data_IF_740440069827
#
_entry.id   IF_740440069827
#
_cell.length_a   1.000
_cell.length_b   1.000
_cell.length_c   1.000
_cell.angle_alpha   90.00
_cell.angle_beta   90.00
_cell.angle_gamma   90.00
#
_symmetry.space_group_name_H-M   'P 1'
#
loop_
_entity.id
_entity.type
_entity.pdbx_description
1 polymer ?
#
# COMPACT_ATOMS: atom_id res chain seq x y z
N UNK A 1 -31.89 11.56 -15.03
CA UNK A 1 -31.19 11.48 -13.64
C UNK A 1 -30.92 10.24 -13.17
N UNK A 2 -32.58 10.09 -12.46
CA UNK A 2 -32.80 8.93 -11.69
C UNK A 2 -32.33 7.20 -12.52
N UNK A 3 -32.49 7.16 -13.70
CA UNK A 3 -32.05 6.14 -14.20
C UNK A 3 -30.10 5.42 -14.12
N UNK A 4 -29.42 6.21 -13.94
CA UNK A 4 -28.13 5.98 -13.50
C UNK A 4 -27.69 5.82 -12.29
N UNK A 5 -28.51 6.15 -11.26
CA UNK A 5 -27.96 6.63 -9.68
C UNK A 5 -27.84 5.34 -9.39
N UNK A 6 -28.59 4.02 -9.23
CA UNK A 6 -28.26 2.63 -8.74
C UNK A 6 -26.96 1.74 -9.14
N UNK A 7 -26.45 2.83 -10.67
CA UNK A 7 -25.11 2.16 -11.13
C UNK A 7 -24.00 2.67 -10.48
N UNK A 8 -24.31 4.18 -10.23
CA UNK A 8 -23.17 5.21 -9.27
C UNK A 8 -23.11 4.48 -8.05
N UNK A 9 -24.03 4.24 -7.40
CA UNK A 9 -24.14 3.51 -6.39
C UNK A 9 -23.18 2.25 -6.35
N UNK A 10 -23.41 1.65 -7.14
CA UNK A 10 -22.84 0.05 -7.74
C UNK A 10 -21.01 0.31 -7.73
N UNK A 11 -21.07 1.12 -8.83
CA UNK A 11 -19.51 1.31 -9.05
C UNK A 11 -18.79 2.04 -7.97
N UNK A 12 -19.37 2.91 -6.65
CA UNK A 12 -19.44 3.38 -5.47
C UNK A 12 -18.63 2.02 -4.57
N UNK A 13 -19.49 1.31 -4.37
CA UNK A 13 -19.23 0.20 -3.55
C UNK A 13 -17.98 -0.71 -4.28
N UNK A 14 -17.99 -1.10 -5.59
CA UNK A 14 -17.21 -1.92 -6.10
C UNK A 14 -15.86 -1.24 -6.06
N UNK A 15 -15.60 0.09 -6.53
CA UNK A 15 -14.35 0.86 -6.38
C UNK A 15 -14.03 0.86 -4.46
N UNK A 16 -14.55 0.88 -3.70
CA UNK A 16 -14.57 0.43 -2.42
C UNK A 16 -13.83 -0.84 -2.06
N UNK A 17 -14.40 -2.28 -2.77
CA UNK A 17 -13.82 -3.38 -2.41
C UNK A 17 -12.78 -3.77 -3.01
N UNK A 18 -12.67 -2.75 -4.51
CA UNK A 18 -11.09 -3.47 -5.22
C UNK A 18 -10.42 -2.62 -4.06
N UNK A 19 -10.10 -1.77 -3.59
CA UNK A 19 -9.24 -0.91 -2.75
C UNK A 19 -8.83 -1.90 -1.77
N UNK A 20 -9.76 -2.50 -0.73
CA UNK A 20 -9.43 -3.12 -0.15
C UNK A 20 -8.68 -4.44 -0.46
N UNK A 21 -8.66 -5.22 -1.40
CA UNK A 21 -8.02 -5.93 -2.04
C UNK A 21 -6.51 -5.53 -2.74
N UNK A 22 -6.91 -4.81 -3.40
CA UNK A 22 -5.61 -4.23 -3.84
C UNK A 22 -4.93 -3.62 -2.40
N UNK A 23 -4.98 -3.54 -1.33
CA UNK A 23 -4.52 -3.26 0.32
C UNK A 23 -4.06 -4.66 0.42
N UNK A 24 -5.04 -5.74 0.32
CA UNK A 24 -4.31 -6.95 1.05
C UNK A 24 -3.36 -7.28 0.34
N UNK A 25 -3.46 -7.38 -1.15
CA UNK A 25 -2.62 -7.49 -2.05
C UNK A 25 -0.79 -7.34 -1.95
N UNK A 26 -1.15 -5.85 -1.72
CA UNK A 26 -0.06 -5.11 -1.20
C UNK A 26 0.94 -5.53 -0.10
N UNK A 27 0.25 -5.46 1.47
CA UNK A 27 0.25 -6.13 2.37
C UNK A 27 1.10 -7.63 1.97
N UNK A 28 0.52 -8.77 1.17
CA UNK A 28 1.30 -10.00 1.16
C UNK A 28 2.53 -9.59 0.09
N UNK A 29 2.54 -8.86 -0.62
CA UNK A 29 3.88 -9.03 -1.73
C UNK A 29 4.62 -8.70 -0.94
N UNK A 30 4.84 -7.77 0.79
CA UNK A 30 5.44 -6.82 1.34
C UNK A 30 5.92 -7.96 2.68
N UNK A 31 5.18 -8.78 2.99
CA UNK A 31 5.57 -10.22 3.50
C UNK A 31 6.50 -11.04 2.82
N UNK A 32 6.12 -10.99 1.70
CA UNK A 32 7.03 -11.89 1.14
C UNK A 32 8.29 -11.49 0.67
N UNK A 33 8.13 -9.86 0.69
CA UNK A 33 9.98 -9.25 0.61
C UNK A 33 10.60 -9.86 1.57
N UNK A 34 9.96 -8.91 3.02
CA UNK A 34 10.55 -9.38 3.97
C UNK A 34 10.46 -11.13 4.24
N UNK A 35 10.09 -11.99 4.20
CA UNK A 35 10.48 -13.31 4.02
C UNK A 35 11.63 -13.42 3.68
N UNK A 36 11.88 -13.29 2.38
CA UNK A 36 12.96 -13.33 1.32
C UNK A 36 14.52 -12.65 1.84
N UNK A 37 14.15 -11.57 2.28
CA UNK A 37 15.27 -11.01 3.42
C UNK A 37 16.35 -11.84 4.18
N UNK A 38 14.61 -11.99 5.16
CA UNK A 38 15.35 -12.70 6.38
C UNK A 38 15.63 -14.71 6.03
N UNK A 39 15.04 -14.68 5.26
CA UNK A 39 15.87 -16.22 4.85
C UNK A 39 17.37 -15.83 4.03
N UNK A 40 17.71 -15.06 3.22
CA UNK A 40 19.16 -14.16 3.06
C UNK A 40 19.96 -14.10 4.39
N UNK A 41 19.47 -13.15 5.08
CA UNK A 41 20.46 -12.78 6.29
C UNK A 41 20.48 -14.54 6.67
N UNK A 42 19.25 -15.26 6.88
CA UNK A 42 19.89 -16.61 7.93
C UNK A 42 20.64 -16.96 7.34
N UNK A 43 20.51 -17.35 5.82
CA UNK A 43 21.62 -18.16 5.00
C UNK A 43 22.64 -17.95 5.23
N UNK A 44 23.26 -16.14 5.18
CA UNK A 44 24.11 -16.18 5.02
C UNK A 44 25.38 -15.77 6.38
N UNK A 45 24.52 -16.00 7.52
CA UNK A 45 24.79 -16.05 8.85
C UNK A 45 25.35 -17.29 8.75
N UNK A 46 24.51 -18.24 8.24
CA UNK A 46 24.55 -20.08 8.44
C UNK A 46 25.94 -20.48 7.64
N UNK A 47 26.08 -19.33 6.39
CA UNK A 47 27.37 -20.25 5.83
C UNK A 47 28.27 -19.30 6.40
N UNK A 48 28.37 -18.21 6.74
CA UNK A 48 29.67 -17.44 8.07
C UNK A 48 29.75 -18.71 9.05
N UNK A 49 28.73 -19.17 9.07
CA UNK A 49 29.54 -20.29 10.77
C UNK A 49 29.92 -21.20 10.20
N UNK A 50 29.61 -21.74 9.56
CA UNK A 50 30.26 -23.18 8.93
C UNK A 50 31.18 -22.62 8.41
N UNK A 51 31.28 -21.63 7.87
CA UNK A 51 32.85 -21.39 6.67
C UNK A 51 33.88 -21.42 8.12
N UNK A 52 33.48 -20.69 8.93
CA UNK A 52 34.21 -20.37 10.41
C UNK A 52 34.35 -21.81 10.66
N UNK A 53 33.92 -22.85 10.82
CA UNK A 53 34.05 -23.77 11.44
C UNK A 53 34.91 -25.38 10.22
N UNK A 54 34.51 -25.04 9.34
CA UNK A 54 35.29 -25.42 8.09
C UNK A 54 36.69 -24.70 8.44
N UNK A 55 37.07 -23.33 7.87
CA UNK A 55 37.95 -23.01 8.34
C UNK A 55 39.20 -23.59 9.66
N UNK A 56 38.98 -23.51 10.48
CA UNK A 56 39.05 -23.85 11.59
C UNK A 56 39.62 -25.42 11.97
N UNK A 57 38.65 -26.25 11.01
CA UNK A 57 39.14 -27.97 10.99
C UNK A 57 39.84 -28.16 9.69
N UNK A 58 40.19 -27.23 8.70
CA UNK A 58 41.28 -26.92 7.86
C UNK A 58 42.63 -27.05 8.50
N UNK A 59 42.69 -25.91 9.22
CA UNK A 59 44.22 -25.33 10.51
C UNK A 59 43.98 -26.30 10.54
N UNK A 60 43.37 -27.23 11.40
CA UNK A 60 43.56 -28.32 12.51
C UNK A 60 43.85 -29.95 11.77
N UNK A 61 43.73 -30.08 10.75
CA UNK A 61 43.66 -31.11 9.74
C UNK A 61 45.35 -31.04 9.28
N UNK A 62 45.62 -29.22 8.71
CA UNK A 62 46.81 -29.24 7.69
C UNK A 62 48.07 -29.06 8.64
N UNK A 63 47.73 -28.18 9.55
CA UNK A 63 48.53 -27.55 10.67
C UNK A 63 48.18 -27.73 11.85
N UNK A 64 48.12 -29.25 12.38
CA UNK A 64 47.69 -29.38 13.47
C UNK A 64 48.66 -28.90 15.17
N UNK A 65 49.91 -28.64 15.04
CA UNK A 65 50.76 -27.85 15.83
C UNK A 65 50.53 -26.55 16.19
N UNK A 66 49.96 -25.91 15.03
CA UNK A 66 49.71 -24.17 15.19
C UNK A 66 48.18 -24.06 15.80
N UNK A 67 47.61 -25.06 15.52
CA UNK A 67 46.09 -24.51 16.21
C UNK A 67 46.02 -25.33 17.34
N UNK A 68 46.37 -26.23 17.28
CA UNK A 68 46.83 -26.54 19.51
C UNK A 68 47.79 -25.65 20.44
N UNK A 69 48.66 -25.39 19.67
CA UNK A 69 49.83 -24.25 20.51
C UNK A 69 48.47 -22.95 20.23
N UNK A 70 48.02 -22.37 19.68
CA UNK A 70 46.79 -21.39 19.70
C UNK A 70 45.89 -22.07 21.03
N UNK A 71 45.64 -22.43 20.39
CA UNK A 71 43.91 -23.20 21.59
C UNK A 71 44.65 -23.36 22.93
N UNK A 72 45.72 -24.09 23.21
CA UNK A 72 46.55 -24.19 24.12
C UNK A 72 47.38 -23.34 25.33
N UNK A 73 47.45 -22.37 24.67
CA UNK A 73 48.96 -21.16 25.01
C UNK A 73 48.78 -20.88 26.23
N UNK A 74 47.45 -20.94 26.73
CA UNK A 74 46.99 -20.83 28.70
C UNK A 74 48.15 -21.68 29.36
N UNK A 75 48.16 -22.88 28.78
CA UNK A 75 48.22 -24.06 30.12
C UNK A 75 50.53 -24.44 29.32
N UNK A 76 50.67 -23.93 28.01
CA UNK A 76 51.83 -23.60 28.04
C UNK A 76 52.82 -22.78 28.68
N UNK A 77 51.97 -21.66 29.09
CA UNK A 77 52.72 -20.72 29.99
C UNK A 77 52.21 -20.92 31.43
N UNK A 78 51.61 -21.60 32.07
CA UNK A 78 51.31 -22.39 32.99
C UNK A 78 52.44 -23.62 33.01
N UNK A 79 52.67 -24.89 31.97
CA UNK A 79 53.66 -25.52 32.31
C UNK A 79 54.84 -24.78 31.80
N UNK A 80 55.48 -23.83 31.43
CA UNK A 80 57.02 -23.03 31.42
C UNK A 80 56.94 -22.94 32.89
N UNK A 81 55.59 -22.23 33.74
CA UNK A 81 56.37 -21.49 34.91
C UNK A 81 56.32 -22.72 35.93
N UNK A 82 55.51 -23.86 35.98
CA UNK A 82 55.40 -24.92 36.95
C UNK A 82 57.79 -25.71 36.86
N UNK A 83 58.11 -25.39 35.02
CA UNK A 83 59.00 -26.10 35.47
C UNK A 83 59.89 -25.08 36.04
N UNK A 84 59.75 -23.85 35.85
CA UNK A 84 60.84 -22.73 36.27
C UNK A 84 61.12 -23.07 37.78
N UNK A 85 59.87 -23.04 38.22
CA UNK A 85 59.36 -23.06 39.75
C UNK A 85 60.15 -24.40 40.21
N UNK A 86 60.37 -25.45 39.45
CA UNK A 86 61.09 -26.76 39.64
C UNK A 86 62.48 -26.83 40.33
N UNK A 87 62.79 -26.00 39.25
CA UNK A 87 64.77 -25.76 39.45
C UNK A 87 65.20 -24.15 39.81
N UNK A 88 64.44 -23.41 40.55
CA UNK A 88 64.68 -22.09 41.52
C UNK A 88 63.02 -21.45 41.97
N UNK A 89 63.22 -21.85 43.49
CA UNK A 89 61.98 -21.94 44.37
C UNK A 89 61.51 -20.28 44.44
N UNK A 90 62.09 -19.32 43.56
CA UNK A 90 61.04 -17.83 43.32
C UNK A 90 59.75 -17.87 43.27
N UNK A 91 58.88 -17.98 43.65
CA UNK A 91 57.77 -18.69 43.60
C UNK A 91 57.02 -16.42 42.72
N UNK A 92 57.33 -15.51 43.22
CA UNK A 92 57.09 -14.47 42.20
C UNK A 92 57.63 -14.17 40.80
N UNK A 93 58.94 -14.83 40.08
CA UNK A 93 59.40 -15.38 39.51
C UNK A 93 58.64 -16.07 38.29
N UNK A 94 58.42 -16.97 38.75
CA UNK A 94 58.12 -18.07 38.17
C UNK A 94 56.75 -17.46 37.68
N UNK A 95 55.87 -16.92 38.46
CA UNK A 95 54.15 -16.63 38.31
C UNK A 95 54.92 -15.55 36.80
N UNK A 96 55.55 -14.13 37.04
CA UNK A 96 56.05 -13.67 36.08
C UNK A 96 56.05 -13.99 34.75
N UNK A 97 56.90 -14.94 34.59
CA UNK A 97 57.68 -15.95 33.15
C UNK A 97 57.02 -16.71 32.81
N UNK A 98 55.66 -16.95 33.72
CA UNK A 98 54.34 -18.14 33.28
C UNK A 98 53.68 -17.47 32.23
N UNK A 99 53.21 -15.97 32.82
CA UNK A 99 52.25 -14.93 32.36
C UNK A 99 53.07 -14.01 31.13
N UNK A 100 54.50 -13.85 31.04
CA UNK A 100 54.48 -13.35 29.98
C UNK A 100 55.09 -14.28 28.74
N UNK A 101 55.20 -15.69 29.14
CA UNK A 101 55.11 -16.84 28.29
C UNK A 101 53.81 -17.11 27.62
N UNK A 102 52.86 -16.69 28.22
CA UNK A 102 51.49 -16.49 27.98
C UNK A 102 51.29 -15.96 26.80
N UNK A 103 51.58 -14.72 27.30
CA UNK A 103 51.17 -13.30 26.46
C UNK A 103 51.84 -13.66 25.44
N UNK A 104 52.97 -13.63 25.37
CA UNK A 104 53.79 -14.16 23.92
C UNK A 104 53.26 -15.08 23.21
N UNK A 105 53.02 -16.38 23.52
CA UNK A 105 52.55 -17.48 23.01
C UNK A 105 51.74 -17.23 22.19
N UNK A 106 50.62 -16.82 23.05
CA UNK A 106 49.36 -16.64 22.34
C UNK A 106 49.22 -15.19 21.43
N UNK A 107 50.13 -14.26 21.27
CA UNK A 107 50.48 -12.93 20.51
C UNK A 107 50.95 -13.58 19.10
N UNK A 108 52.19 -14.62 19.02
CA UNK A 108 52.63 -15.22 18.17
C UNK A 108 51.51 -16.30 17.33
N UNK A 109 51.07 -17.19 18.06
CA UNK A 109 50.34 -18.22 17.68
C UNK A 109 48.90 -17.25 17.14
N UNK A 110 48.86 -16.58 17.44
CA UNK A 110 47.86 -15.84 17.08
C UNK A 110 47.55 -15.22 15.57
N UNK A 111 48.74 -14.60 15.28
CA UNK A 111 49.13 -13.69 14.04
C UNK A 111 49.33 -15.12 13.27
N UNK A 112 50.38 -16.24 13.62
CA UNK A 112 50.31 -17.52 12.77
C UNK A 112 48.95 -18.15 12.41
N UNK A 113 48.02 -18.22 13.46
CA UNK A 113 46.52 -18.52 13.42
C UNK A 113 45.74 -17.89 12.43
N UNK A 114 45.79 -16.46 12.60
CA UNK A 114 44.99 -15.24 11.64
C UNK A 114 45.59 -15.48 9.96
N UNK A 115 47.21 -15.65 10.12
CA UNK A 115 47.61 -15.71 8.20
C UNK A 115 47.04 -17.45 7.91
N UNK A 116 47.05 -18.05 8.41
CA UNK A 116 46.48 -19.75 8.03
C UNK A 116 44.96 -19.41 7.91
N UNK A 117 43.81 -18.56 8.71
CA UNK A 117 42.80 -18.63 8.53
C UNK A 117 41.76 -17.43 7.42
N UNK A 118 43.26 -16.80 6.98
CA UNK A 118 42.82 -16.18 5.63
C UNK A 118 43.36 -16.93 4.38
N UNK A 119 44.19 -17.76 4.55
CA UNK A 119 44.73 -18.56 3.46
C UNK A 119 43.64 -19.27 3.48
N UNK A 120 43.22 -20.20 4.62
CA UNK A 120 42.12 -21.35 4.23
C UNK A 120 40.32 -20.88 4.14
N UNK A 121 40.14 -19.45 4.39
CA UNK A 121 39.00 -19.12 4.02
C UNK A 121 38.18 -19.47 2.99
N UNK A 122 39.20 -19.20 1.56
CA UNK A 122 38.03 -19.56 0.37
C UNK A 122 38.07 -20.63 0.21
N UNK A 123 39.23 -21.50 0.67
CA UNK A 123 38.52 -22.89 0.49
C UNK A 123 37.25 -23.79 1.54
N UNK A 124 37.23 -22.99 2.27
CA UNK A 124 36.26 -23.51 3.63
C UNK A 124 34.94 -22.41 3.09
N UNK A 125 34.73 -21.51 2.75
CA UNK A 125 33.69 -21.15 2.04
C UNK A 125 33.07 -21.65 0.93
N UNK A 126 33.71 -22.34 0.43
CA UNK A 126 33.72 -23.29 -0.93
C UNK A 126 32.76 -24.68 -0.27
N UNK A 127 33.55 -25.09 0.21
CA UNK A 127 32.90 -25.98 1.50
C UNK A 127 31.72 -25.93 2.23
N UNK A 128 31.53 -24.55 2.72
CA UNK A 128 29.70 -24.23 2.97
C UNK A 128 29.06 -23.93 2.51
N UNK A 129 29.29 -23.66 1.28
CA UNK A 129 28.41 -23.94 0.11
C UNK A 129 27.89 -24.52 -0.40
N UNK A 130 28.35 -25.84 -0.46
CA UNK A 130 28.25 -27.18 -0.70
C UNK A 130 27.87 -27.66 0.64
N UNK A 131 27.73 -27.80 1.50
CA UNK A 131 27.44 -28.75 2.37
C UNK A 131 26.45 -27.60 3.42
N UNK A 132 26.39 -26.17 3.54
CA UNK A 132 24.83 -25.77 3.71
C UNK A 132 23.93 -25.16 2.46
N UNK A 133 23.19 -25.07 2.56
CA UNK A 133 22.05 -24.74 3.90
C UNK A 133 21.20 -26.27 4.60
N UNK A 134 20.63 -26.61 5.31
CA UNK A 134 19.49 -26.83 5.68
C UNK A 134 18.90 -26.23 5.97
N UNK A 135 17.26 -25.82 5.33
CA UNK A 135 16.32 -25.07 5.36
C UNK A 135 15.73 -24.78 6.46
N UNK A 136 14.95 -24.20 7.12
CA UNK A 136 14.64 -24.29 8.52
C UNK A 136 13.16 -24.34 7.79
N UNK A 137 12.23 -25.48 8.20
CA UNK A 137 10.90 -26.10 7.79
C UNK A 137 9.90 -24.57 7.91
N UNK A 138 9.69 -23.56 9.00
CA UNK A 138 9.55 -22.84 8.93
C UNK A 138 9.19 -21.59 8.08
N UNK A 139 10.24 -21.45 7.77
CA UNK A 139 10.77 -20.60 6.43
C UNK A 139 9.69 -21.29 5.02
N UNK A 140 10.40 -22.43 4.73
CA UNK A 140 9.46 -23.26 3.47
C UNK A 140 8.24 -23.15 3.51
N UNK A 141 7.74 -23.71 4.74
CA UNK A 141 6.37 -23.54 4.98
C UNK A 141 6.01 -21.79 4.68
N UNK A 142 6.48 -20.74 4.96
CA UNK A 142 5.50 -19.69 5.16
C UNK A 142 5.73 -18.91 3.45
N UNK A 143 7.03 -19.62 2.80
CA UNK A 143 7.51 -19.12 1.60
C UNK A 143 6.76 -19.83 0.43
N UNK A 144 5.89 -21.03 0.52
CA UNK A 144 5.09 -22.24 0.34
C UNK A 144 3.34 -21.24 0.39
N UNK A 145 3.04 -21.09 1.33
CA UNK A 145 2.01 -20.67 1.89
C UNK A 145 1.82 -19.35 0.90
N UNK A 146 2.74 -18.43 0.84
CA UNK A 146 2.43 -16.71 -0.10
C UNK A 146 3.06 -17.23 -0.83
N UNK A 147 3.29 -18.06 -1.64
CA UNK A 147 2.93 -18.58 -3.10
C UNK A 147 1.77 -18.92 -3.56
N UNK A 148 0.99 -19.26 -2.52
CA UNK A 148 -0.49 -19.86 -3.21
C UNK A 148 -1.25 -18.65 -3.02
N UNK A 149 -1.29 -18.07 -1.89
CA UNK A 149 -1.62 -16.78 -1.80
C UNK A 149 -1.92 -15.70 -2.55
N UNK A 150 -0.74 -15.07 -2.76
CA UNK A 150 -0.74 -14.02 -3.74
C UNK A 150 -1.49 -14.40 -5.06
N UNK A 151 -0.77 -15.27 -5.82
CA UNK A 151 -1.77 -15.49 -6.93
C UNK A 151 -3.59 -15.86 -6.97
N UNK A 152 -3.94 -16.42 -5.67
CA UNK A 152 -5.23 -16.10 -5.79
C UNK A 152 -5.58 -14.53 -5.05
N UNK A 153 -4.95 -13.89 -4.60
CA UNK A 153 -5.11 -12.26 -4.42
C UNK A 153 -5.07 -11.71 -5.36
N UNK A 154 -4.49 -12.15 -6.42
CA UNK A 154 -4.26 -11.68 -7.57
C UNK A 154 -5.29 -11.65 -8.55
N UNK A 155 -6.23 -13.13 -8.84
CA UNK A 155 -6.78 -13.42 -9.05
C UNK A 155 -8.50 -12.89 -9.13
N UNK A 156 -8.53 -12.70 -7.77
CA UNK A 156 -9.51 -11.76 -7.11
C UNK A 156 -9.79 -9.99 -7.29
N UNK A 157 -8.41 -9.71 -7.74
CA UNK A 157 -8.05 -8.33 -8.09
C UNK A 157 -8.41 -8.16 -9.66
N UNK A 158 -8.23 -9.03 -10.52
CA UNK A 158 -8.57 -9.09 -11.73
C UNK A 158 -9.96 -9.19 -11.74
N UNK A 159 -10.84 -10.19 -11.11
CA UNK A 159 -12.26 -10.00 -11.70
C UNK A 159 -12.82 -9.11 -10.51
N UNK A 160 -12.20 -8.49 -9.53
CA UNK A 160 -12.32 -6.61 -9.21
C UNK A 160 -12.35 -5.81 -10.18
N UNK A 161 -11.28 -5.45 -11.15
CA UNK A 161 -11.36 -4.86 -11.85
C UNK A 161 -12.27 -4.84 -13.12
N UNK A 162 -11.99 -6.32 -13.71
CA UNK A 162 -13.44 -6.71 -14.73
C UNK A 162 -14.60 -5.90 -14.29
N UNK A 163 -15.37 -6.48 -13.19
CA UNK A 163 -16.66 -5.79 -12.81
C UNK A 163 -16.87 -4.51 -12.46
N UNK A 164 -15.63 -3.73 -11.93
CA UNK A 164 -15.81 -2.47 -11.76
C UNK A 164 -15.39 -1.47 -13.41
N UNK A 165 -14.55 -2.15 -14.41
CA UNK A 165 -14.75 -1.76 -15.55
C UNK A 165 -16.24 -2.21 -16.50
N UNK A 166 -17.18 -2.90 -16.23
CA UNK A 166 -17.95 -3.27 -16.67
C UNK A 166 -19.24 -2.64 -16.11
N UNK A 167 -19.03 -1.85 -14.59
CA UNK A 167 -20.25 -1.17 -14.11
C UNK A 167 -20.18 0.38 -14.93
N UNK A 168 -18.58 0.82 -15.00
CA UNK A 168 -18.41 2.11 -15.43
C UNK A 168 -18.87 2.32 -17.09
N UNK A 169 -18.46 1.21 -17.86
CA UNK A 169 -19.26 1.05 -19.33
C UNK A 169 -20.60 1.02 -19.47
N UNK A 170 -21.13 0.42 -18.25
CA UNK A 170 -23.39 0.71 -18.09
C UNK A 170 -23.34 1.81 -17.72
N UNK A 171 -22.61 2.76 -17.35
CA UNK A 171 -22.57 4.10 -16.66
C UNK A 171 -22.40 5.43 -17.65
N UNK A 172 -21.68 4.94 -18.87
CA UNK A 172 -21.26 5.85 -19.97
C UNK A 172 -22.05 5.67 -20.90
N UNK A 173 -22.45 4.34 -21.36
CA UNK A 173 -23.61 4.21 -21.99
C UNK A 173 -24.82 4.81 -22.01
N UNK A 174 -24.96 4.43 -20.26
CA UNK A 174 -26.23 5.05 -20.09
C UNK A 174 -26.34 6.39 -20.40
N UNK A 175 -25.71 7.37 -19.77
CA UNK A 175 -25.31 8.54 -20.01
C UNK A 175 -25.35 9.14 -21.60
N UNK A 176 -24.08 8.75 -22.28
CA UNK A 176 -24.52 8.91 -23.97
C UNK A 176 -25.59 8.81 -24.41
N UNK A 177 -26.64 7.94 -23.84
CA UNK A 177 -27.80 7.18 -24.49
C UNK A 177 -28.83 8.87 -23.75
N UNK A 178 -28.37 9.19 -22.62
CA UNK A 178 -29.53 10.74 -22.18
C UNK A 178 -28.56 11.83 -22.71
N UNK A 179 -27.52 12.48 -23.09
CA UNK A 179 -26.93 13.22 -23.98
C UNK A 179 -27.64 13.37 -25.36
N UNK A 180 -28.09 12.45 -25.73
CA UNK A 180 -28.19 11.99 -27.40
C UNK A 180 -29.73 12.37 -27.23
N UNK A 181 -30.76 12.63 -26.11
CA UNK A 181 -32.19 12.85 -26.14
C UNK A 181 -32.20 13.92 -26.33
N UNK A 182 -32.88 14.01 -27.36
CA UNK A 182 -33.14 15.68 -28.45
C UNK A 182 -34.17 16.49 -27.60
N UNK A 183 -35.20 16.05 -26.46
CA UNK A 183 -35.75 16.59 -25.80
C UNK A 183 -35.09 17.30 -24.62
N UNK A 184 -34.01 16.45 -24.19
CA UNK A 184 -33.00 16.39 -23.35
C UNK A 184 -31.85 18.13 -23.35
N UNK A 185 -31.38 17.87 -24.86
CA UNK A 185 -30.68 18.94 -24.81
C UNK A 185 -31.13 19.86 -25.47
N UNK A 186 -32.24 20.11 -26.15
CA UNK A 186 -33.26 21.39 -26.10
C UNK A 186 -33.90 21.68 -24.96
N UNK A 187 -34.41 21.20 -23.73
CA UNK A 187 -34.48 22.23 -22.61
C UNK A 187 -33.51 22.52 -21.74
N UNK A 188 -32.14 21.72 -22.10
CA UNK A 188 -30.94 22.14 -21.31
C UNK A 188 -30.29 23.35 -22.11
N UNK A 189 -30.69 23.44 -23.25
CA UNK A 189 -30.13 24.52 -24.11
C UNK A 189 -30.03 26.43 -23.77
N UNK A 190 -29.78 27.25 -24.41
CA UNK A 190 -30.25 28.64 -24.07
C UNK A 190 -31.62 29.16 -24.71
N UNK A 191 -31.97 27.95 -26.15
CA UNK A 191 -32.65 28.54 -26.62
C UNK A 191 -34.21 28.29 -26.64
N UNK A 192 -34.12 27.12 -25.32
CA UNK A 192 -35.42 27.06 -24.36
C UNK A 192 -36.42 28.01 -24.08
N UNK A 193 -36.04 29.54 -23.73
CA UNK A 193 -36.86 30.08 -23.71
C UNK A 193 -37.10 31.36 -24.75
N UNK A 194 -36.75 30.92 -25.59
CA UNK A 194 -37.24 31.49 -27.37
C UNK A 194 -37.86 30.43 -27.79
N UNK A 195 -37.86 28.93 -27.52
CA UNK A 195 -39.51 28.38 -27.88
C UNK A 195 -40.51 28.60 -28.15
N UNK A 196 -41.39 28.10 -28.87
CA UNK A 196 -42.84 28.34 -28.97
C UNK A 196 -43.70 27.56 -27.68
N UNK A 197 -43.00 26.53 -27.31
CA UNK A 197 -43.55 25.20 -26.62
C UNK A 197 -43.62 26.20 -24.89
N UNK A 198 -42.10 26.75 -24.52
CA UNK A 198 -41.89 27.94 -23.81
C UNK A 198 -43.13 29.05 -23.70
N UNK A 199 -43.17 29.72 -24.50
CA UNK A 199 -43.90 30.90 -25.00
C UNK A 199 -45.73 30.16 -24.39
N UNK A 200 -45.72 29.02 -25.02
CA UNK A 200 -47.53 28.23 -24.23
C UNK A 200 -47.61 28.56 -23.34
N UNK A 201 -46.46 27.74 -22.12
CA UNK A 201 -46.54 27.75 -20.95
C UNK A 201 -46.17 29.02 -20.01
N UNK A 202 -45.37 29.56 -20.44
CA UNK A 202 -45.70 31.18 -19.80
C UNK A 202 -46.44 31.99 -20.13
N UNK A 203 -47.36 31.97 -21.40
CA UNK A 203 -48.41 32.68 -21.40
C UNK A 203 -49.68 32.19 -20.77
N UNK A 204 -49.91 30.54 -20.47
CA UNK A 204 -50.47 30.27 -19.54
C UNK A 204 -50.36 30.25 -18.15
N UNK A 205 -49.16 30.46 -17.75
CA UNK A 205 -48.55 30.81 -16.63
C UNK A 205 -49.96 32.54 -16.24
N UNK A 206 -49.21 33.27 -17.42
CA UNK A 206 -49.68 34.77 -16.59
C UNK A 206 -50.81 34.76 -17.43
N UNK A 207 -51.72 33.76 -17.58
CA UNK A 207 -52.98 34.22 -17.73
C UNK A 207 -53.87 33.55 -16.73
N UNK A 208 -53.78 32.62 -15.86
CA UNK A 208 -53.85 31.53 -14.90
C UNK A 208 -53.58 32.07 -13.25
N UNK A 209 -52.06 32.81 -13.71
CA UNK A 209 -51.56 33.13 -11.80
C UNK A 209 -51.66 33.72 -11.58
N UNK A 210 -52.24 34.27 -10.05
CA UNK A 210 -51.82 35.76 -9.54
C UNK A 210 -51.05 36.79 -10.10
N UNK A 211 -51.10 37.96 -10.67
CA UNK A 211 -49.84 38.94 -11.40
C UNK A 211 -49.04 39.33 -10.18
N UNK A 212 -48.58 38.79 -9.52
CA UNK A 212 -47.87 39.06 -8.27
C UNK A 212 -46.77 38.11 -7.62
N UNK A 213 -45.99 38.66 -7.27
CA UNK A 213 -44.77 37.99 -6.55
C UNK A 213 -44.86 36.96 -5.76
N UNK A 214 -45.22 35.81 -5.89
CA UNK A 214 -45.63 34.64 -4.84
C UNK A 214 -44.63 34.97 -3.32
N UNK A 215 -43.70 35.14 -3.35
CA UNK A 215 -42.93 35.55 -2.21
C UNK A 215 -42.56 36.63 -1.14
N UNK A 216 -42.86 37.54 -2.16
CA UNK A 216 -42.35 39.16 -1.47
C UNK A 216 -44.56 39.96 -1.94
N UNK A 217 -45.23 39.76 -3.15
CA UNK A 217 -46.66 40.17 -3.11
C UNK A 217 -46.14 41.25 -3.86
N UNK A 218 -44.75 41.73 -4.65
CA UNK A 218 -45.10 42.63 -5.77
C UNK A 218 -44.93 42.42 -6.59
N UNK A 219 -46.22 44.00 -7.30
CA UNK A 219 -47.14 43.82 -8.72
C UNK A 219 -45.72 44.60 -9.97
N UNK A 220 -44.44 44.54 -9.68
CA UNK A 220 -43.88 45.23 -10.70
C UNK A 220 -42.50 44.28 -11.01
N UNK A 221 -41.97 44.49 -12.43
CA UNK A 221 -41.01 43.68 -12.38
C UNK A 221 -40.89 41.77 -12.82
N UNK A 222 -41.90 41.95 -12.90
CA UNK A 222 -42.53 39.85 -13.03
C UNK A 222 -41.92 39.25 -14.25
N UNK A 223 -41.44 38.36 -13.69
CA UNK A 223 -41.48 37.11 -14.38
C UNK A 223 -41.81 35.58 -14.41
N UNK A 224 -41.76 34.39 -14.86
CA UNK A 224 -42.63 33.20 -15.27
C UNK A 224 -41.09 32.82 -14.65
N UNK A 225 -41.12 31.89 -13.61
CA UNK A 225 -39.67 31.25 -13.10
C UNK A 225 -40.51 29.46 -13.04
N UNK A 226 -39.59 28.52 -13.17
CA UNK A 226 -39.44 27.16 -12.64
C UNK A 226 -40.19 27.03 -11.19
N UNK A 227 -40.50 26.15 -10.16
CA UNK A 227 -40.47 25.96 -9.30
C UNK A 227 -39.45 24.58 -9.28
N UNK A 228 -39.74 23.83 -9.70
CA UNK A 228 -38.65 23.23 -9.94
C UNK A 228 -37.80 23.34 -11.36
N UNK A 229 -36.46 23.88 -10.95
CA UNK A 229 -35.73 24.21 -11.85
C UNK A 229 -35.49 23.11 -13.10
N UNK A 230 -35.26 23.68 -14.51
CA UNK A 230 -34.89 23.16 -15.00
C UNK A 230 -33.99 22.39 -15.31
N UNK A 231 -33.16 22.82 -15.14
CA UNK A 231 -31.66 22.04 -15.13
C UNK A 231 -31.25 20.85 -13.96
N UNK A 232 -32.20 20.66 -12.99
CA UNK A 232 -32.47 19.55 -12.30
C UNK A 232 -33.74 18.98 -12.65
N UNK A 233 -34.87 19.16 -13.01
CA UNK A 233 -36.23 18.63 -13.42
C UNK A 233 -36.34 18.91 -14.67
N UNK A 234 -35.53 18.32 -16.00
CA UNK A 234 -35.64 18.52 -17.10
C UNK A 234 -37.16 18.08 -18.23
N UNK A 235 -37.74 17.09 -16.96
CA UNK A 235 -39.14 16.29 -16.85
C UNK A 235 -40.38 17.47 -17.18
N UNK A 236 -40.30 18.55 -16.37
CA UNK A 236 -40.84 19.25 -15.51
C UNK A 236 -40.80 20.76 -16.40
N UNK A 237 -39.75 20.86 -17.23
CA UNK A 237 -39.36 22.21 -18.30
C UNK A 237 -40.48 23.12 -18.77
N UNK A 238 -41.63 22.07 -19.17
CA UNK A 238 -42.87 22.35 -19.98
C UNK A 238 -43.92 22.44 -19.23
N UNK A 239 -44.33 21.73 -18.08
CA UNK A 239 -45.31 21.62 -16.94
C UNK A 239 -46.11 23.01 -16.67
N UNK A 240 -46.82 23.44 -17.14
CA UNK A 240 -47.61 24.54 -16.49
C UNK A 240 -47.79 24.81 -15.29
N UNK A 241 -47.99 23.40 -14.68
CA UNK A 241 -48.25 23.68 -12.75
C UNK A 241 -46.94 23.87 -11.96
N UNK A 242 -45.95 23.62 -12.81
CA UNK A 242 -44.26 23.66 -12.45
C UNK A 242 -44.29 25.19 -12.13
N UNK A 243 -44.98 26.53 -12.90
CA UNK A 243 -44.40 27.41 -12.74
C UNK A 243 -44.90 28.64 -11.78
N UNK A 244 -44.24 29.56 -11.39
CA UNK A 244 -44.53 30.65 -10.51
C UNK A 244 -44.10 32.05 -11.27
N UNK A 245 -45.28 33.05 -10.46
CA UNK A 245 -44.82 34.64 -10.44
C UNK A 245 -43.71 34.94 -9.84
N UNK A 246 -42.75 35.43 -10.17
CA UNK A 246 -41.47 36.01 -9.19
C UNK A 246 -41.22 36.92 -9.78
N UNK A 247 -41.07 38.78 -8.86
CA UNK A 247 -40.37 39.68 -9.25
C UNK A 247 -38.79 39.07 -9.61
N UNK A 248 -37.67 39.94 -10.65
CA UNK A 248 -37.06 40.13 -10.62
C UNK A 248 -35.57 39.68 -9.33
N UNK A 249 -36.12 40.49 -8.60
CA UNK A 249 -35.30 40.26 -6.95
C UNK A 249 -35.22 38.24 -6.63
N UNK A 250 -36.24 38.60 -6.49
CA UNK A 250 -36.84 37.38 -6.08
C UNK A 250 -36.70 35.80 -6.98
N UNK A 251 -36.60 36.46 -7.46
CA UNK A 251 -36.47 35.12 -9.05
C UNK A 251 -34.73 35.05 -9.40
N UNK A 252 -33.79 36.23 -9.17
CA UNK A 252 -32.48 35.86 -9.13
C UNK A 252 -31.89 35.55 -7.56
N UNK A 253 -32.73 36.06 -6.72
CA UNK A 253 -32.29 35.32 -5.20
C UNK A 253 -32.68 34.09 -5.35
N UNK A 254 -33.65 33.32 -6.17
CA UNK A 254 -34.13 31.62 -6.12
C UNK A 254 -33.17 31.18 -6.52
N UNK A 255 -33.05 31.47 -7.38
CA UNK A 255 -31.57 30.71 -9.14
C UNK A 255 -32.31 28.72 -8.96
N UNK A 256 -31.21 28.39 -8.83
CA UNK A 256 -31.58 26.57 -9.61
C UNK A 256 -31.68 26.17 -7.89
N UNK A 257 -32.50 26.85 -7.31
CA UNK A 257 -33.15 26.61 -5.76
C UNK A 257 -34.72 26.03 -5.90
N UNK A 258 -35.40 25.28 -5.19
CA UNK A 258 -36.68 25.08 -4.74
C UNK A 258 -36.66 25.55 -3.59
N UNK A 259 -37.66 26.61 -3.78
CA UNK A 259 -38.12 27.46 -2.20
C UNK A 259 -39.26 27.52 -2.16
N UNK A 260 -39.93 27.20 -0.84
CA UNK A 260 -41.40 26.73 -0.34
C UNK A 260 -41.81 28.48 -0.14
N UNK A 261 -43.34 28.16 -0.84
CA UNK A 261 -44.13 29.57 -1.27
C UNK A 261 -44.44 29.63 0.49
N UNK A 262 -44.02 30.66 1.18
CA UNK A 262 -44.53 30.75 2.65
C UNK A 262 -45.72 32.38 2.49
N UNK A 263 -46.50 31.41 2.10
CA UNK A 263 -47.97 31.73 2.07
C UNK A 263 -48.44 32.04 3.40
N UNK A 264 -48.30 32.54 4.25
CA UNK A 264 -48.59 33.04 5.49
C UNK A 264 -47.94 34.46 6.01
N UNK A 265 -48.15 35.84 5.41
CA UNK A 265 -47.87 36.83 5.71
C UNK A 265 -49.50 38.00 5.16
#
# INVERSE_FOLDING_TARGET
MKSITPDLKSYKKRKADRKIVEFNLNNKIDEQKKLKQEIERYTAERITEETEKNTQNLIKRNRPFTYYIYKGSFFIGLFIGFFLYSKSPSMPLAIGISFGSWILIRHLSWLRFRHLKEGYKSQANKEALINGPYFREDFTRKDILLSIEIPEIKKQMEKANTELHEIENKIINKADKLLKDDFLTFVLSDNFYNSTDWGKVRNWALGNLENRCVFCGSMENLSVDHIYPRSKYPDKALDPMNTQILCSKCNSSKGNRIKPNNINK
#
